data_IF_659604218552
#
_entry.id   IF_659604218552
#
_cell.length_a   1.000
_cell.length_b   1.000
_cell.length_c   1.000
_cell.angle_alpha   90.00
_cell.angle_beta   90.00
_cell.angle_gamma   90.00
#
_symmetry.space_group_name_H-M   'P 1'
#
loop_
_entity.id
_entity.type
_entity.pdbx_description
1 polymer ?
#
# COMPACT_ATOMS: atom_id res chain seq x y z
N UNK A 1 -40.78 -5.72 -1.72
CA UNK A 1 -40.44 -5.00 -0.81
C UNK A 1 -39.89 -6.63 0.26
N UNK A 2 -41.50 -6.88 0.70
CA UNK A 2 -41.08 -8.12 1.78
C UNK A 2 -40.06 -9.26 1.86
N UNK A 3 -39.62 -9.42 0.60
CA UNK A 3 -38.35 -10.20 0.38
C UNK A 3 -37.45 -9.62 0.86
N UNK A 4 -36.79 -8.32 0.20
CA UNK A 4 -35.62 -7.47 0.09
C UNK A 4 -35.24 -7.82 2.19
N UNK A 5 -36.07 -7.01 2.62
CA UNK A 5 -35.95 -6.97 3.94
C UNK A 5 -35.72 -7.85 4.74
N UNK A 6 -36.01 -9.33 4.47
CA UNK A 6 -36.08 -10.31 5.34
C UNK A 6 -34.33 -11.09 5.08
N UNK A 7 -34.07 -11.07 3.59
CA UNK A 7 -33.21 -11.03 3.04
C UNK A 7 -31.71 -10.50 3.88
N UNK A 8 -32.11 -9.34 3.65
CA UNK A 8 -31.32 -7.76 4.18
C UNK A 8 -30.89 -8.34 5.77
N UNK A 9 -31.86 -8.99 6.63
CA UNK A 9 -31.89 -9.58 7.48
C UNK A 9 -31.13 -10.68 8.14
N UNK A 10 -31.22 -11.34 7.24
CA UNK A 10 -30.67 -13.11 6.95
C UNK A 10 -28.98 -12.80 7.52
N UNK A 11 -28.73 -11.56 6.74
CA UNK A 11 -27.02 -11.38 6.04
C UNK A 11 -26.60 -10.53 7.53
N UNK A 12 -27.54 -10.11 8.18
CA UNK A 12 -27.22 -8.93 9.38
C UNK A 12 -27.40 -9.84 10.53
N UNK A 13 -28.09 -10.31 10.63
CA UNK A 13 -28.08 -11.99 11.53
C UNK A 13 -26.77 -12.76 11.46
N UNK A 14 -26.30 -13.32 10.34
CA UNK A 14 -24.52 -13.56 9.84
C UNK A 14 -23.35 -13.03 10.62
N UNK A 15 -23.93 -11.81 10.16
CA UNK A 15 -22.27 -10.77 10.54
C UNK A 15 -22.49 -10.60 11.61
N UNK A 16 -23.37 -10.05 12.66
CA UNK A 16 -23.85 -9.90 13.90
C UNK A 16 -22.80 -11.31 14.67
N UNK A 17 -23.97 -12.85 14.39
CA UNK A 17 -23.43 -14.08 14.63
C UNK A 17 -22.02 -14.57 14.33
N UNK A 18 -21.11 -14.14 13.73
CA UNK A 18 -20.19 -15.23 13.52
C UNK A 18 -19.39 -14.20 13.20
N UNK A 19 -19.38 -12.45 13.01
CA UNK A 19 -18.05 -12.02 12.43
C UNK A 19 -17.96 -10.75 13.13
N UNK A 20 -18.56 -10.38 14.60
CA UNK A 20 -18.57 -9.61 15.77
C UNK A 20 -19.37 -8.45 14.87
N UNK A 21 -20.07 -7.86 13.95
CA UNK A 21 -20.84 -6.82 13.54
C UNK A 21 -21.85 -5.98 14.86
N UNK A 22 -21.84 -5.08 14.90
CA UNK A 22 -22.86 -4.44 15.45
C UNK A 22 -23.96 -3.98 14.45
N UNK A 23 -25.05 -3.78 14.60
CA UNK A 23 -26.01 -3.65 13.83
C UNK A 23 -26.60 -2.26 14.57
N UNK A 24 -26.92 -0.76 13.79
CA UNK A 24 -27.39 0.17 13.89
C UNK A 24 -28.83 0.59 12.96
N UNK A 25 -29.74 0.85 13.45
CA UNK A 25 -30.66 1.26 13.02
C UNK A 25 -30.45 2.73 12.81
N UNK A 26 -30.27 3.60 11.55
CA UNK A 26 -30.44 4.65 10.94
C UNK A 26 -31.54 4.68 10.65
N UNK A 27 -32.41 6.65 10.96
CA UNK A 27 -33.23 7.21 10.73
C UNK A 27 -33.01 8.18 9.72
N UNK A 28 -33.55 8.07 8.23
CA UNK A 28 -32.63 8.52 7.39
C UNK A 28 -33.52 9.09 6.08
N UNK A 29 -33.67 10.62 5.54
CA UNK A 29 -34.10 10.98 3.96
C UNK A 29 -33.20 10.17 3.39
N UNK A 30 -31.88 9.83 3.25
CA UNK A 30 -30.88 9.43 2.78
C UNK A 30 -31.13 8.92 1.00
N UNK A 31 -32.93 8.03 1.05
CA UNK A 31 -32.80 7.43 0.00
C UNK A 31 -32.27 6.37 0.05
N UNK A 32 -31.90 5.42 1.04
CA UNK A 32 -31.72 4.14 1.26
C UNK A 32 -32.83 3.48 1.51
N UNK A 33 -32.43 1.83 0.99
CA UNK A 33 -33.73 0.99 0.81
C UNK A 33 -33.59 0.78 2.36
N UNK A 34 -32.69 0.45 2.84
CA UNK A 34 -32.70 -0.21 4.04
C UNK A 34 -32.25 0.63 5.59
N UNK A 35 -32.54 1.09 6.63
CA UNK A 35 -32.65 1.52 7.48
C UNK A 35 -31.33 1.06 8.57
N UNK A 36 -30.99 -0.18 8.04
CA UNK A 36 -30.14 -1.01 9.09
C UNK A 36 -29.07 -0.69 8.43
N UNK A 37 -27.56 -0.50 9.43
CA UNK A 37 -26.13 -0.35 8.87
C UNK A 37 -25.68 -1.52 10.04
N UNK A 38 -24.91 -2.33 9.53
CA UNK A 38 -23.54 -3.19 9.85
C UNK A 38 -22.64 -2.56 9.99
N UNK A 39 -21.93 -2.19 11.49
CA UNK A 39 -20.48 -1.74 11.68
C UNK A 39 -20.14 -2.72 12.63
N UNK A 40 -18.49 -2.81 11.99
CA UNK A 40 -17.63 -3.65 12.64
C UNK A 40 -16.07 -2.56 13.09
N UNK A 41 -16.07 -2.58 14.20
CA UNK A 41 -15.17 -2.08 14.93
C UNK A 41 -13.77 -2.51 15.01
N UNK A 42 -12.99 -1.71 14.41
CA UNK A 42 -11.11 -2.08 14.26
C UNK A 42 -10.41 -1.76 14.76
N UNK A 43 -9.41 -1.55 15.11
CA UNK A 43 -8.56 -0.94 15.84
C UNK A 43 -8.47 0.46 15.15
N UNK A 44 -7.74 0.89 14.04
CA UNK A 44 -7.77 2.25 13.58
C UNK A 44 -8.82 2.97 13.09
N UNK A 45 -9.97 2.57 12.53
CA UNK A 45 -11.34 2.62 11.83
C UNK A 45 -12.34 1.77 12.05
N UNK A 46 -13.64 2.52 11.55
CA UNK A 46 -15.37 1.46 11.75
C UNK A 46 -15.40 1.23 10.39
N UNK A 47 -15.76 -0.33 10.10
CA UNK A 47 -15.86 -0.71 8.89
C UNK A 47 -17.50 -0.74 8.61
N UNK A 48 -17.95 0.44 7.82
CA UNK A 48 -19.43 0.07 8.16
C UNK A 48 -19.84 -0.40 6.77
N UNK A 49 -21.08 -1.15 6.64
CA UNK A 49 -21.95 -1.79 5.23
C UNK A 49 -23.45 -1.43 5.62
N UNK A 50 -23.70 -0.49 4.79
CA UNK A 50 -24.96 -0.18 4.08
C UNK A 50 -25.37 -1.24 3.21
N UNK A 51 -26.67 -1.12 3.21
CA UNK A 51 -27.73 -1.96 1.93
C UNK A 51 -28.43 -0.85 1.20
N UNK A 52 -28.34 -1.07 -0.30
CA UNK A 52 -29.03 -0.35 -1.04
C UNK A 52 -29.24 -1.15 -1.97
N UNK A 53 -30.33 -0.50 -3.28
CA UNK A 53 -31.23 -1.15 -4.46
C UNK A 53 -30.12 -0.40 -5.44
N UNK A 54 -30.33 -1.06 -6.57
CA UNK A 54 -29.92 -0.50 -7.98
C UNK A 54 -30.93 0.60 -8.48
N UNK A 55 -31.83 1.24 -8.11
CA UNK A 55 -32.89 2.07 -8.10
C UNK A 55 -32.70 3.29 -7.55
N UNK A 56 -32.26 2.76 -5.79
CA UNK A 56 -31.57 3.69 -5.37
C UNK A 56 -30.01 4.30 -5.11
N UNK A 57 -29.00 3.91 -5.84
CA UNK A 57 -27.52 4.36 -5.53
C UNK A 57 -27.32 5.40 -6.96
N UNK A 58 -28.59 5.16 -8.41
CA UNK A 58 -28.20 6.73 -8.87
C UNK A 58 -28.38 7.92 -8.00
N UNK A 59 -29.17 7.54 -6.85
CA UNK A 59 -29.54 9.02 -5.84
C UNK A 59 -28.71 9.30 -4.75
N UNK A 60 -27.97 8.34 -4.63
CA UNK A 60 -27.03 8.31 -3.36
C UNK A 60 -26.45 9.54 -3.08
N UNK A 61 -26.58 10.01 -2.39
CA UNK A 61 -25.18 11.32 -1.49
C UNK A 61 -24.93 10.99 -0.48
N UNK A 62 -23.76 10.05 -1.35
CA UNK A 62 -22.20 9.02 -0.22
C UNK A 62 -21.83 10.18 0.17
N UNK A 63 -21.45 11.76 0.24
CA UNK A 63 -20.42 12.52 1.77
C UNK A 63 -21.99 12.82 2.40
N UNK A 64 -23.03 12.47 2.30
CA UNK A 64 -24.30 13.09 3.30
C UNK A 64 -23.65 11.68 3.52
N UNK A 65 -24.18 10.62 3.37
CA UNK A 65 -24.45 9.48 3.97
C UNK A 65 -23.03 8.85 5.38
N UNK A 66 -21.75 9.47 4.17
CA UNK A 66 -20.47 9.13 5.35
C UNK A 66 -20.36 10.60 6.59
N UNK A 67 -20.86 11.43 6.54
CA UNK A 67 -20.74 12.73 7.40
C UNK A 67 -22.10 12.20 8.29
N UNK A 68 -23.01 11.82 8.25
CA UNK A 68 -23.93 11.25 9.25
C UNK A 68 -23.42 10.15 9.68
N UNK A 69 -23.19 9.42 9.35
CA UNK A 69 -22.56 8.07 10.11
C UNK A 69 -21.26 8.52 10.67
N UNK A 70 -20.41 9.10 10.74
CA UNK A 70 -19.88 9.79 11.32
C UNK A 70 -20.15 10.71 12.16
N UNK A 71 -21.00 11.48 12.27
CA UNK A 71 -21.49 12.02 13.65
C UNK A 71 -22.12 10.41 14.41
N UNK A 72 -22.57 9.67 13.91
CA UNK A 72 -22.94 8.73 15.14
C UNK A 72 -21.65 7.58 15.59
N UNK A 73 -21.02 7.91 14.53
CA UNK A 73 -19.47 6.64 15.33
C UNK A 73 -18.65 7.81 15.45
N UNK A 74 -18.35 8.23 17.02
CA UNK A 74 -17.47 8.77 17.53
C UNK A 74 -16.05 7.92 17.69
N UNK A 75 -14.63 9.04 17.47
CA UNK A 75 -13.57 8.86 17.65
C UNK A 75 -12.64 7.88 16.63
N UNK A 76 -12.51 7.34 15.71
CA UNK A 76 -11.99 6.29 14.87
C UNK A 76 -12.97 7.18 13.00
N UNK A 77 -11.77 7.42 12.12
CA UNK A 77 -12.76 7.28 10.71
C UNK A 77 -13.61 6.25 10.01
N UNK A 78 -14.04 6.52 9.15
CA UNK A 78 -15.34 5.18 8.86
C UNK A 78 -14.52 4.76 7.17
N UNK A 79 -14.76 3.28 7.22
CA UNK A 79 -14.51 2.79 6.03
C UNK A 79 -15.85 2.15 5.11
N UNK A 80 -16.43 3.16 4.51
CA UNK A 80 -18.30 3.25 4.08
C UNK A 80 -18.36 2.30 2.77
N UNK A 81 -18.59 0.76 3.27
CA UNK A 81 -19.28 0.31 1.84
C UNK A 81 -20.89 0.31 1.91
N UNK A 82 -20.50 -0.38 0.33
CA UNK A 82 -22.36 -0.03 -0.46
C UNK A 82 -22.43 -1.40 -0.56
N UNK A 83 -23.20 -2.29 -0.66
CA UNK A 83 -23.40 -3.24 -0.93
C UNK A 83 -25.01 -3.35 -1.72
N UNK A 84 -24.97 -3.69 -3.04
CA UNK A 84 -25.83 -3.31 -4.02
C UNK A 84 -27.03 -4.79 -4.01
N UNK A 85 -28.05 -4.87 -2.98
CA UNK A 85 -28.92 -5.83 -3.79
C UNK A 85 -29.91 -5.76 -5.09
N UNK A 86 -29.84 -6.77 -5.64
CA UNK A 86 -30.57 -6.55 -6.96
C UNK A 86 -31.61 -8.22 -7.29
N UNK A 87 -32.51 -7.91 -7.73
CA UNK A 87 -33.62 -8.75 -7.91
C UNK A 87 -33.58 -8.94 -9.21
N UNK A 88 -32.31 -8.49 -10.23
CA UNK A 88 -32.27 -9.42 -11.29
C UNK A 88 -31.38 -10.40 -11.67
N UNK A 89 -31.36 -11.42 -12.46
CA UNK A 89 -30.00 -12.61 -12.53
C UNK A 89 -28.89 -11.80 -13.29
N UNK A 90 -28.01 -11.44 -12.93
CA UNK A 90 -26.93 -10.76 -13.12
C UNK A 90 -26.06 -11.60 -13.67
N UNK A 91 -25.41 -11.06 -14.85
CA UNK A 91 -24.30 -11.94 -15.35
C UNK A 91 -22.95 -11.08 -15.67
N UNK A 92 -22.09 -11.90 -16.41
CA UNK A 92 -21.10 -10.55 -16.37
C UNK A 92 -21.12 -9.43 -17.70
N UNK A 93 -22.16 -9.60 -18.23
CA UNK A 93 -22.52 -8.45 -19.39
C UNK A 93 -23.42 -7.39 -18.69
N UNK A 94 -24.44 -7.70 -17.51
CA UNK A 94 -24.93 -6.92 -17.03
C UNK A 94 -23.30 -5.90 -16.01
N UNK A 95 -22.63 -6.39 -15.60
CA UNK A 95 -21.72 -5.74 -14.98
C UNK A 95 -20.95 -4.68 -15.85
N UNK A 96 -20.69 -5.28 -16.70
CA UNK A 96 -19.78 -4.38 -17.91
C UNK A 96 -20.74 -3.15 -18.77
N UNK A 97 -22.24 -3.50 -18.18
CA UNK A 97 -23.00 -2.34 -18.72
C UNK A 97 -23.30 -1.64 -17.72
N UNK A 98 -22.73 -1.77 -16.88
CA UNK A 98 -22.97 -0.34 -15.72
C UNK A 98 -21.70 0.63 -15.75
N UNK A 99 -22.09 1.63 -15.00
CA UNK A 99 -21.45 3.28 -15.75
C UNK A 99 -20.27 2.73 -14.87
N UNK A 100 -19.00 3.47 -15.24
CA UNK A 100 -17.76 2.56 -15.11
C UNK A 100 -17.01 3.60 -13.48
N UNK A 101 -17.90 4.84 -13.62
CA UNK A 101 -17.91 5.57 -12.24
C UNK A 101 -18.98 5.10 -10.88
N UNK A 102 -19.96 4.31 -11.61
CA UNK A 102 -20.74 3.39 -10.45
C UNK A 102 -19.90 2.63 -9.56
N UNK A 103 -19.42 1.76 -10.22
CA UNK A 103 -18.68 0.79 -10.09
C UNK A 103 -17.94 1.30 -8.75
N UNK A 104 -17.15 2.46 -9.20
CA UNK A 104 -15.81 2.63 -8.47
C UNK A 104 -16.66 2.56 -6.79
N UNK A 105 -17.75 3.32 -6.69
CA UNK A 105 -18.67 3.85 -5.63
C UNK A 105 -19.57 2.26 -4.85
N UNK A 106 -19.23 1.03 -5.80
CA UNK A 106 -20.33 -0.23 -5.09
C UNK A 106 -19.23 -1.30 -4.92
N UNK A 107 -19.22 -1.54 -3.01
CA UNK A 107 -18.20 -2.46 -2.84
C UNK A 107 -18.68 -4.21 -3.32
N UNK A 108 -19.62 -4.37 -3.07
CA UNK A 108 -20.19 -5.47 -3.75
C UNK A 108 -21.57 -5.53 -4.45
N UNK A 109 -22.11 -6.51 -5.06
CA UNK A 109 -23.49 -6.98 -5.76
C UNK A 109 -23.73 -8.02 -5.48
N UNK A 110 -25.00 -8.19 -4.14
CA UNK A 110 -25.78 -9.29 -3.97
C UNK A 110 -27.00 -9.74 -5.06
N UNK A 111 -27.03 -10.83 -5.38
CA UNK A 111 -28.24 -11.33 -6.33
C UNK A 111 -28.68 -12.14 -5.19
N UNK A 112 -29.85 -11.24 -4.86
CA UNK A 112 -30.94 -11.60 -4.09
C UNK A 112 -31.87 -12.74 -4.04
N UNK A 113 -32.06 -13.14 -5.55
CA UNK A 113 -32.73 -14.35 -6.05
C UNK A 113 -31.87 -15.74 -5.47
N UNK A 114 -30.81 -15.47 -6.18
CA UNK A 114 -29.90 -16.57 -5.78
C UNK A 114 -28.76 -16.64 -4.80
N UNK A 115 -29.17 -15.41 -4.14
CA UNK A 115 -27.82 -15.54 -2.53
C UNK A 115 -26.85 -15.38 -2.88
N UNK A 116 -26.29 -15.14 -3.85
CA UNK A 116 -24.57 -15.08 -4.43
C UNK A 116 -24.77 -13.72 -3.97
N UNK A 117 -23.09 -14.02 -4.18
CA UNK A 117 -22.28 -12.68 -4.29
C UNK A 117 -21.66 -12.61 -6.06
N UNK A 118 -22.42 -11.50 -6.86
CA UNK A 118 -22.05 -10.99 -8.24
C UNK A 118 -21.02 -10.43 -8.31
N UNK A 119 -20.71 -9.30 -7.54
CA UNK A 119 -19.62 -8.73 -8.25
C UNK A 119 -18.79 -8.51 -6.54
N UNK A 120 -17.76 -8.11 -6.67
CA UNK A 120 -16.80 -7.40 -5.47
C UNK A 120 -15.80 -6.58 -5.96
N UNK A 121 -16.17 -5.28 -5.34
CA UNK A 121 -15.22 -3.74 -5.47
C UNK A 121 -13.63 -4.18 -4.96
N UNK A 122 -12.81 -3.29 -4.95
CA UNK A 122 -11.73 -3.65 -4.18
C UNK A 122 -11.49 -3.15 -3.10
N UNK A 123 -10.63 -3.77 -2.02
CA UNK A 123 -10.23 -3.90 -1.16
C UNK A 123 -11.37 -4.81 0.14
N UNK A 124 -12.88 -5.53 -0.98
CA UNK A 124 -13.92 -6.05 -0.11
C UNK A 124 -13.99 -7.48 0.34
N UNK A 125 -12.90 -7.90 -0.20
CA UNK A 125 -12.84 -9.33 -0.03
C UNK A 125 -13.04 -9.94 1.45
N UNK A 126 -12.42 -9.02 2.34
CA UNK A 126 -12.76 -9.37 4.11
C UNK A 126 -14.36 -9.40 4.20
N UNK A 127 -15.04 -8.55 4.03
CA UNK A 127 -16.43 -8.55 4.05
C UNK A 127 -17.06 -9.49 3.15
N UNK A 128 -16.56 -9.73 1.69
CA UNK A 128 -17.62 -10.55 0.99
C UNK A 128 -16.77 -12.21 1.60
N UNK A 129 -16.32 -12.38 2.08
CA UNK A 129 -15.66 -13.58 2.95
C UNK A 129 -16.34 -13.72 4.55
N UNK A 130 -16.66 -12.77 5.01
CA UNK A 130 -17.54 -12.43 6.35
C UNK A 130 -19.07 -12.94 5.78
N UNK A 131 -19.46 -12.29 4.64
CA UNK A 131 -20.80 -12.42 4.40
C UNK A 131 -21.08 -14.26 3.64
N UNK A 132 -20.39 -14.74 2.88
CA UNK A 132 -20.20 -15.55 2.22
C UNK A 132 -19.45 -16.95 3.34
N UNK A 133 -20.29 -17.49 4.08
CA UNK A 133 -19.47 -18.03 5.11
C UNK A 133 -20.05 -20.09 4.55
N UNK A 134 -20.04 -20.12 3.04
CA UNK A 134 -20.25 -21.00 2.44
C UNK A 134 -18.98 -21.50 1.67
N UNK A 135 -18.23 -23.03 1.28
CA UNK A 135 -17.60 -23.25 0.39
C UNK A 135 -17.99 -23.28 -0.79
N UNK A 136 -19.13 -23.93 -1.56
CA UNK A 136 -19.72 -23.81 -2.62
C UNK A 136 -20.48 -22.75 -3.17
N UNK A 137 -20.08 -21.51 -2.91
CA UNK A 137 -20.65 -20.41 -3.46
C UNK A 137 -19.68 -19.94 -3.69
N UNK A 138 -18.91 -19.78 -3.54
CA UNK A 138 -17.18 -19.65 -4.35
C UNK A 138 -16.97 -19.57 -5.81
N UNK A 139 -17.85 -20.19 -6.27
CA UNK A 139 -17.51 -20.92 -7.94
C UNK A 139 -17.93 -19.99 -9.17
N UNK A 140 -18.60 -18.95 -8.53
CA UNK A 140 -19.55 -18.08 -9.29
C UNK A 140 -19.16 -16.79 -9.33
N UNK A 141 -18.42 -16.25 -8.58
CA UNK A 141 -18.42 -14.41 -8.03
C UNK A 141 -17.36 -14.01 -9.04
N UNK A 142 -17.87 -13.20 -9.42
CA UNK A 142 -17.19 -12.10 -10.56
C UNK A 142 -16.34 -10.67 -9.56
N UNK A 143 -15.09 -11.61 -9.55
CA UNK A 143 -14.09 -10.48 -8.96
C UNK A 143 -14.38 -9.85 -9.80
N UNK A 144 -13.61 -8.06 -10.08
CA UNK A 144 -12.88 -7.21 -11.10
C UNK A 144 -11.63 -7.92 -11.12
N UNK A 145 -11.47 -7.75 -12.97
CA UNK A 145 -10.25 -8.47 -13.10
C UNK A 145 -8.83 -7.94 -12.53
N UNK A 146 -8.87 -6.40 -12.05
CA UNK A 146 -8.05 -6.08 -11.17
C UNK A 146 -7.84 -6.46 -9.25
N UNK A 147 -8.30 -7.65 -8.89
CA UNK A 147 -8.37 -8.12 -7.39
C UNK A 147 -8.42 -9.83 -8.13
N UNK A 148 -7.62 -10.45 -9.11
CA UNK A 148 -7.13 -11.29 -9.39
C UNK A 148 -5.80 -11.01 -9.18
N UNK A 149 -5.62 -9.73 -9.08
CA UNK A 149 -4.20 -9.35 -8.30
C UNK A 149 -4.20 -8.93 -6.88
N UNK A 150 -5.40 -9.38 -6.03
CA UNK A 150 -5.20 -9.02 -4.73
C UNK A 150 -4.57 -9.93 -4.05
N UNK A 151 -3.75 -11.20 -4.21
CA UNK A 151 -2.54 -11.61 -4.03
C UNK A 151 -1.00 -11.28 -4.59
N UNK A 152 -0.75 -9.67 -4.39
CA UNK A 152 -0.03 -8.56 -5.34
C UNK A 152 1.20 -8.66 -3.87
N UNK A 153 1.69 -10.38 -3.58
CA UNK A 153 2.43 -10.56 -2.91
C UNK A 153 3.92 -9.58 -3.31
N UNK A 154 4.19 -8.51 -2.60
CA UNK A 154 5.77 -7.93 -2.30
C UNK A 154 6.99 -8.65 -2.67
N UNK A 155 7.31 -9.26 -3.69
CA UNK A 155 7.88 -10.38 -4.35
C UNK A 155 9.66 -9.66 -4.49
N UNK A 156 9.49 -8.57 -5.16
CA UNK A 156 10.82 -7.69 -5.81
C UNK A 156 11.06 -7.23 -4.40
N UNK A 157 10.50 -6.84 -3.70
CA UNK A 157 11.19 -6.11 -1.88
C UNK A 157 11.59 -7.74 -0.84
N UNK A 158 11.27 -8.34 -1.02
CA UNK A 158 11.42 -9.78 -0.67
C UNK A 158 12.99 -10.34 -1.45
N UNK A 159 13.03 -10.14 -2.47
CA UNK A 159 14.06 -10.86 -3.53
C UNK A 159 15.25 -9.54 -3.16
N UNK A 160 15.32 -8.15 -3.07
CA UNK A 160 16.20 -7.47 -2.62
C UNK A 160 16.69 -7.43 -1.24
N UNK A 161 15.98 -7.79 -0.52
CA UNK A 161 15.69 -8.26 0.84
C UNK A 161 17.06 -9.53 1.25
N UNK A 162 16.84 -10.67 0.32
CA UNK A 162 17.11 -12.09 -0.18
C UNK A 162 19.25 -11.63 -0.11
N UNK A 163 18.83 -10.44 -1.68
CA UNK A 163 19.77 -9.88 -1.98
C UNK A 163 20.99 -9.75 -0.93
N UNK A 164 20.46 -8.71 -0.53
CA UNK A 164 21.33 -7.92 0.81
C UNK A 164 21.48 -8.53 1.78
N UNK A 165 21.07 -9.82 2.33
CA UNK A 165 21.51 -10.63 3.26
C UNK A 165 22.56 -11.60 2.62
N UNK A 166 22.42 -11.82 1.32
CA UNK A 166 23.13 -12.86 1.04
C UNK A 166 24.89 -12.30 0.76
N UNK A 167 24.59 -10.98 0.16
CA UNK A 167 25.73 -9.96 0.24
C UNK A 167 26.85 -9.78 1.08
N UNK A 168 25.92 -9.64 2.47
CA UNK A 168 25.85 -9.21 3.81
C UNK A 168 26.50 -10.42 4.17
N UNK A 169 26.20 -11.73 3.93
CA UNK A 169 26.82 -13.04 4.53
C UNK A 169 28.37 -13.15 4.29
N UNK A 170 28.49 -12.92 2.67
CA UNK A 170 29.67 -12.81 1.76
C UNK A 170 30.53 -11.76 2.96
N UNK A 171 30.30 -10.79 2.94
CA UNK A 171 31.02 -9.78 3.40
C UNK A 171 31.46 -10.22 4.38
N UNK A 172 30.43 -10.56 5.56
CA UNK A 172 30.58 -11.29 7.12
C UNK A 172 31.59 -12.62 7.00
N UNK A 173 32.07 -13.52 6.16
CA UNK A 173 32.62 -14.31 6.20
C UNK A 173 33.85 -13.37 5.64
N UNK A 174 34.22 -12.85 4.78
CA UNK A 174 35.25 -12.34 4.46
C UNK A 174 35.82 -11.47 5.53
N UNK A 175 35.50 -10.60 6.38
CA UNK A 175 35.51 -9.86 7.14
C UNK A 175 35.91 -10.61 8.50
N UNK A 176 35.50 -12.11 8.55
CA UNK A 176 35.81 -12.27 9.55
C UNK A 176 34.99 -12.68 10.88
N UNK A 177 33.93 -11.53 10.75
CA UNK A 177 32.73 -11.13 12.11
C UNK A 177 31.77 -11.28 11.21
N UNK A 178 30.95 -11.75 11.97
CA UNK A 178 29.06 -11.13 11.75
C UNK A 178 28.27 -9.89 12.05
N UNK A 179 29.20 -9.29 13.05
CA UNK A 179 29.03 -8.00 13.53
C UNK A 179 29.27 -6.81 13.43
N UNK A 180 30.20 -6.83 12.38
CA UNK A 180 31.32 -6.04 12.03
C UNK A 180 31.85 -5.93 10.62
N UNK A 181 31.83 -5.32 9.44
CA UNK A 181 32.53 -5.50 8.25
C UNK A 181 33.82 -4.77 8.20
N UNK A 182 34.54 -5.63 7.95
CA UNK A 182 36.06 -4.79 7.54
C UNK A 182 36.05 -3.82 6.39
N UNK A 183 36.43 -2.75 6.23
CA UNK A 183 36.28 -1.39 5.40
C UNK A 183 37.23 -2.23 4.35
N UNK A 184 38.12 -2.62 4.16
CA UNK A 184 39.11 -3.42 3.08
C UNK A 184 38.19 -4.48 2.16
N UNK A 185 37.21 -5.22 3.28
CA UNK A 185 36.66 -5.82 2.16
C UNK A 185 35.33 -5.47 1.44
N UNK A 186 35.04 -3.79 2.30
CA UNK A 186 33.94 -3.59 1.68
C UNK A 186 34.16 -3.07 0.06
N UNK A 187 35.20 -1.71 0.78
CA UNK A 187 36.25 -1.45 -0.79
C UNK A 187 35.82 -2.58 -1.69
N UNK A 188 36.99 -4.16 -1.53
CA UNK A 188 37.00 -4.72 -2.64
C UNK A 188 35.47 -5.01 -2.95
N UNK A 189 34.51 -5.65 -2.40
CA UNK A 189 33.49 -5.96 -3.27
C UNK A 189 32.41 -5.10 -3.55
N UNK A 190 33.09 -3.78 -3.71
CA UNK A 190 32.24 -2.53 -4.61
C UNK A 190 32.05 -1.53 -3.56
N UNK A 191 32.22 -1.23 -2.56
CA UNK A 191 31.67 0.09 -1.98
C UNK A 191 32.37 1.39 -2.16
N UNK A 192 31.38 2.13 -2.61
CA UNK A 192 31.40 3.60 -3.06
C UNK A 192 32.74 4.33 -2.58
N UNK A 193 33.81 4.70 -3.75
CA UNK A 193 35.23 5.08 -3.02
C UNK A 193 35.22 6.34 -4.32
N UNK A 194 35.39 7.45 -4.11
CA UNK A 194 35.52 8.22 -5.43
C UNK A 194 36.87 8.19 -6.33
N UNK A 195 38.18 7.91 -5.75
CA UNK A 195 39.00 7.65 -6.48
C UNK A 195 39.13 6.58 -7.90
N UNK A 196 38.54 5.41 -7.23
CA UNK A 196 38.05 4.26 -7.93
C UNK A 196 37.01 4.39 -9.25
N UNK A 197 35.86 5.51 -8.64
CA UNK A 197 34.87 6.02 -9.59
C UNK A 197 34.88 6.72 -10.71
N UNK A 198 36.79 7.47 -10.45
CA UNK A 198 37.26 8.51 -11.04
C UNK A 198 38.07 7.47 -12.43
N UNK A 199 38.72 6.39 -12.11
CA UNK A 199 39.53 5.41 -12.72
C UNK A 199 38.47 4.62 -13.01
N UNK A 200 37.65 4.45 -13.71
CA UNK A 200 36.37 3.86 -14.57
C UNK A 200 35.45 3.01 -13.31
N UNK A 201 35.43 2.79 -12.50
CA UNK A 201 34.65 1.53 -11.94
C UNK A 201 33.50 2.29 -11.65
N UNK A 202 32.44 2.55 -12.33
CA UNK A 202 31.04 3.43 -12.20
C UNK A 202 29.87 2.14 -11.77
N UNK A 203 30.61 0.68 -11.89
CA UNK A 203 29.50 -0.21 -10.80
C UNK A 203 29.53 0.19 -9.68
N UNK A 204 30.48 0.45 -8.65
CA UNK A 204 30.71 1.21 -7.34
C UNK A 204 29.19 2.17 -7.37
N UNK A 205 28.24 2.41 -8.41
CA UNK A 205 27.43 3.78 -7.99
C UNK A 205 26.33 2.50 -7.84
N UNK A 206 26.24 1.44 -8.23
CA UNK A 206 25.17 0.01 -7.60
C UNK A 206 25.00 -0.59 -6.64
N UNK A 207 26.82 -1.16 -6.68
CA UNK A 207 26.81 -2.63 -6.03
C UNK A 207 27.28 -2.05 -4.85
N UNK A 208 27.47 -0.48 -4.33
CA UNK A 208 27.49 0.49 -2.73
C UNK A 208 25.95 -0.26 -2.13
N UNK A 209 25.29 -0.19 -2.61
CA UNK A 209 23.88 -0.34 -2.01
C UNK A 209 23.38 -1.67 -1.68
N UNK A 210 24.38 -2.70 -1.77
CA UNK A 210 23.80 -4.26 -1.60
C UNK A 210 24.94 -4.24 -0.31
N UNK A 211 25.58 -3.46 0.28
CA UNK A 211 26.58 -3.90 1.26
C UNK A 211 26.49 -3.21 2.69
N UNK A 212 26.92 -3.70 3.81
CA UNK A 212 26.45 -3.23 5.34
C UNK A 212 27.47 -3.23 5.82
N UNK A 213 27.99 -2.23 6.64
CA UNK A 213 28.71 -2.21 7.77
C UNK A 213 28.98 -3.29 8.76
N UNK A 214 27.39 -3.59 9.24
CA UNK A 214 27.92 -4.77 10.11
C UNK A 214 26.35 -5.12 10.04
N UNK A 215 26.00 -5.60 11.47
CA UNK A 215 24.44 -6.62 11.49
C UNK A 215 23.39 -5.94 11.63
N UNK A 216 23.77 -4.62 12.70
CA UNK A 216 22.40 -3.43 12.76
C UNK A 216 22.36 -2.69 12.03
N UNK A 217 23.65 -2.33 11.00
CA UNK A 217 23.29 -1.47 10.00
C UNK A 217 22.09 -2.53 8.74
N UNK A 218 22.41 -3.48 8.13
CA UNK A 218 21.73 -4.65 7.94
C UNK A 218 20.41 -4.67 8.15
N UNK A 219 20.43 -5.29 9.55
CA UNK A 219 18.52 -5.15 9.95
C UNK A 219 18.02 -3.67 9.95
N UNK A 220 18.44 -3.04 10.50
CA UNK A 220 17.57 -1.68 10.08
C UNK A 220 17.30 -1.17 8.79
N UNK A 221 18.18 -1.57 7.92
CA UNK A 221 17.61 -1.06 6.24
C UNK A 221 17.05 -2.45 5.89
N UNK A 222 16.73 -3.74 6.65
CA UNK A 222 16.08 -4.82 5.94
C UNK A 222 14.38 -4.40 6.53
N UNK A 223 14.53 -3.97 7.80
CA UNK A 223 13.21 -3.69 8.67
C UNK A 223 12.62 -2.72 7.61
N UNK A 224 13.40 -1.39 7.81
CA UNK A 224 12.85 0.21 6.55
C UNK A 224 12.56 -0.31 5.60
N UNK A 225 13.23 -1.01 4.84
CA UNK A 225 12.67 -1.93 3.64
C UNK A 225 11.61 -2.64 3.42
N UNK A 226 11.24 -3.77 4.51
CA UNK A 226 10.34 -4.39 4.28
C UNK A 226 8.61 -3.77 4.77
N UNK A 227 9.53 -2.65 5.61
CA UNK A 227 7.84 -1.80 6.05
C UNK A 227 7.16 -0.45 5.10
N UNK A 228 8.17 -0.74 4.23
CA UNK A 228 7.99 0.82 2.84
C UNK A 228 8.01 0.01 1.49
N UNK A 229 8.75 -1.22 1.38
CA UNK A 229 8.77 -1.30 0.00
C UNK A 229 7.65 -1.75 -1.04
N UNK A 230 6.94 -3.08 0.43
CA UNK A 230 5.54 -3.19 -0.51
C UNK A 230 5.12 -2.68 -0.54
N UNK A 231 4.52 -1.23 0.13
CA UNK A 231 3.12 -0.27 -0.38
C UNK A 231 3.76 0.43 -1.73
N UNK A 232 4.89 0.02 -2.04
CA UNK A 232 5.67 1.47 -3.50
C UNK A 232 4.94 0.14 -4.17
N UNK A 233 6.10 -1.00 -4.03
CA UNK A 233 5.99 -2.67 -4.83
C UNK A 233 4.51 -2.72 -5.01
N UNK A 234 3.38 -2.69 -4.24
CA UNK A 234 2.00 -3.10 -4.99
C UNK A 234 0.78 -1.83 -5.54
N UNK A 235 1.28 -0.79 -4.98
CA UNK A 235 0.84 0.82 -5.88
C UNK A 235 0.80 0.92 -7.14
N UNK A 236 2.74 0.67 -7.44
CA UNK A 236 2.91 0.61 -8.97
C UNK A 236 3.57 -0.25 -9.99
N UNK A 237 3.62 -1.48 -9.28
CA UNK A 237 3.97 -3.11 -10.18
C UNK A 237 5.25 -2.71 -9.83
N UNK A 238 5.91 -4.39 -10.15
CA UNK A 238 7.00 -4.52 -9.95
C UNK A 238 7.87 -3.68 -10.92
N UNK A 239 8.22 -3.55 -11.88
CA UNK A 239 8.50 -3.14 -12.94
C UNK A 239 9.25 -1.27 -12.35
N UNK A 240 8.07 -0.51 -12.31
CA UNK A 240 8.32 0.48 -12.13
C UNK A 240 9.03 1.13 -10.37
N UNK A 241 8.62 -0.39 -8.96
CA UNK A 241 9.72 -0.49 -8.28
C UNK A 241 10.80 -0.59 -8.44
N UNK A 242 11.05 -1.48 -9.52
CA UNK A 242 12.30 -1.76 -9.55
C UNK A 242 13.19 -0.38 -10.10
N UNK A 243 12.62 0.50 -11.08
CA UNK A 243 13.19 1.45 -11.40
C UNK A 243 13.65 2.18 -10.57
N UNK A 244 12.18 2.44 -9.29
CA UNK A 244 12.41 4.08 -8.49
C UNK A 244 13.42 2.83 -7.28
N UNK A 245 13.85 1.89 -7.81
CA UNK A 245 14.43 1.47 -5.99
C UNK A 245 16.06 1.96 -6.69
N UNK A 246 16.36 1.37 -8.50
CA UNK A 246 17.90 1.52 -8.54
C UNK A 246 18.05 2.47 -8.94
N UNK A 247 17.24 3.65 -9.67
CA UNK A 247 17.66 4.85 -9.70
C UNK A 247 17.50 5.79 -8.55
N UNK A 248 16.95 5.82 -7.68
CA UNK A 248 17.47 6.23 -6.57
C UNK A 248 18.46 5.72 -5.64
N UNK A 249 19.12 4.61 -6.14
CA UNK A 249 19.79 4.15 -5.59
C UNK A 249 21.38 4.55 -6.19
N UNK A 250 21.38 4.90 -7.53
CA UNK A 250 22.57 5.46 -8.60
C UNK A 250 22.25 6.85 -7.83
N UNK A 251 21.27 7.72 -7.61
CA UNK A 251 21.23 8.71 -7.46
C UNK A 251 21.69 9.03 -6.07
N UNK A 252 21.69 8.51 -4.97
CA UNK A 252 22.40 8.50 -3.63
C UNK A 252 23.64 8.13 -3.83
N UNK A 253 24.13 7.47 -4.41
CA UNK A 253 26.02 6.88 -4.60
C UNK A 253 26.60 8.06 -5.57
N UNK A 254 25.66 8.58 -6.36
CA UNK A 254 25.98 9.80 -7.29
C UNK A 254 26.28 11.03 -6.52
N UNK A 255 25.44 11.46 -5.49
CA UNK A 255 25.35 12.55 -4.57
C UNK A 255 26.48 11.98 -3.64
N UNK A 256 26.35 10.71 -3.25
CA UNK A 256 27.61 10.54 -1.98
C UNK A 256 29.19 10.89 -2.87
N UNK A 257 29.24 10.83 -4.04
CA UNK A 257 30.42 10.88 -5.10
C UNK A 257 30.52 12.49 -4.97
N UNK A 258 29.72 13.04 -5.44
CA UNK A 258 29.84 14.53 -5.44
C UNK A 258 30.44 15.46 -4.11
N UNK A 259 29.44 14.78 -3.30
CA UNK A 259 29.95 15.99 -1.89
C UNK A 259 30.91 15.10 -1.01
N UNK A 260 30.87 14.32 -0.70
CA UNK A 260 31.02 13.39 0.28
C UNK A 260 32.51 12.48 -0.50
N UNK A 261 33.73 12.75 -0.31
CA UNK A 261 34.68 11.58 -0.11
C UNK A 261 35.08 10.82 0.69
N UNK A 262 33.90 10.10 1.86
CA UNK A 262 33.66 9.32 2.47
C UNK A 262 33.54 8.14 1.91
N UNK A 263 33.83 6.89 2.12
CA UNK A 263 33.75 5.28 1.59
C UNK A 263 32.01 5.24 2.07
N UNK A 264 31.03 4.98 1.13
CA UNK A 264 29.84 4.72 1.46
C UNK A 264 29.11 3.16 1.13
N UNK A 265 28.43 2.60 1.74
CA UNK A 265 27.19 1.56 1.76
C UNK A 265 26.31 1.81 2.20
N UNK A 266 25.25 1.12 1.99
CA UNK A 266 24.04 0.53 2.21
C UNK A 266 22.79 0.64 1.21
N UNK A 267 21.76 -0.14 1.40
CA UNK A 267 20.61 0.39 1.14
C UNK A 267 19.77 1.74 1.30
N UNK A 268 20.07 2.05 2.37
CA UNK A 268 19.33 3.34 2.93
C UNK A 268 19.31 4.48 1.88
N UNK A 269 20.18 4.43 0.94
CA UNK A 269 19.96 5.50 -0.32
C UNK A 269 18.76 5.11 -1.08
N UNK A 270 18.45 4.45 -1.52
CA UNK A 270 17.57 3.29 -2.79
C UNK A 270 15.75 3.32 -1.41
N UNK A 271 16.19 3.09 -0.20
CA UNK A 271 15.22 3.59 0.94
C UNK A 271 14.36 4.72 0.85
N UNK A 272 15.42 5.77 1.23
CA UNK A 272 14.87 6.89 0.78
C UNK A 272 14.42 7.56 -0.28
N UNK A 273 14.45 6.94 -1.31
CA UNK A 273 14.03 7.01 -2.68
C UNK A 273 12.81 6.18 -2.57
N UNK A 274 12.67 5.01 -1.93
CA UNK A 274 11.40 4.42 -1.68
C UNK A 274 10.29 5.30 -0.69
N UNK A 275 10.52 5.96 0.22
CA UNK A 275 10.15 7.04 1.37
C UNK A 275 9.70 8.51 0.02
N UNK A 276 10.31 8.74 -0.48
CA UNK A 276 10.33 9.69 -1.88
C UNK A 276 9.30 9.66 -2.64
N UNK A 277 9.04 8.67 -3.49
CA UNK A 277 8.07 7.70 -3.87
C UNK A 277 6.59 7.38 -2.85
N UNK A 278 6.87 6.86 -1.87
CA UNK A 278 5.65 7.10 -0.87
C UNK A 278 5.28 8.64 -0.43
N UNK A 279 5.77 9.55 -0.09
CA UNK A 279 5.40 11.22 -0.47
C UNK A 279 4.86 11.11 -1.42
N UNK A 280 4.39 11.03 -2.57
CA UNK A 280 3.82 11.54 -3.83
C UNK A 280 2.49 10.44 -3.91
N UNK A 281 2.57 9.07 -3.64
CA UNK A 281 1.67 8.26 -2.79
C UNK A 281 0.75 8.99 -1.91
N UNK A 282 1.18 9.72 -1.22
CA UNK A 282 0.35 10.21 0.09
C UNK A 282 -0.37 11.55 0.01
N UNK A 283 0.93 12.44 -0.73
CA UNK A 283 0.18 13.62 -1.20
C UNK A 283 -0.57 13.73 -2.76
N UNK A 284 -1.02 12.73 -3.53
CA UNK A 284 -1.75 12.68 -4.58
C UNK A 284 -3.29 11.92 -3.59
N UNK A 285 -2.75 11.23 -2.34
CA UNK A 285 -3.98 10.85 -1.80
C UNK A 285 -4.82 11.72 -0.73
N UNK A 286 -3.82 12.96 -0.73
CA UNK A 286 -4.18 13.38 0.81
C UNK A 286 -5.43 14.18 1.11
N UNK A 287 -6.04 14.68 -0.07
CA UNK A 287 -7.97 14.77 -0.19
C UNK A 287 -8.64 13.78 -0.33
N UNK A 288 -8.52 12.50 0.13
CA UNK A 288 -9.20 11.25 0.42
C UNK A 288 -8.78 10.78 1.63
N UNK A 289 -8.53 11.76 2.82
CA UNK A 289 -7.85 11.27 4.14
C UNK A 289 -6.22 10.77 3.89
N UNK A 290 -5.56 10.88 3.06
CA UNK A 290 -4.08 10.69 3.58
C UNK A 290 -3.17 11.65 4.13
N UNK A 291 -3.77 12.74 4.54
CA UNK A 291 -3.15 13.87 5.07
C UNK A 291 -2.30 13.56 6.03
N UNK A 292 -2.92 12.52 7.46
CA UNK A 292 -2.15 12.13 8.50
C UNK A 292 -1.03 11.22 7.55
N UNK A 293 -1.66 10.21 7.28
CA UNK A 293 -0.11 9.48 6.53
C UNK A 293 1.13 9.89 5.94
N UNK A 294 1.23 11.52 5.22
CA UNK A 294 1.55 12.12 4.57
C UNK A 294 2.83 12.70 5.68
N UNK A 295 2.15 13.71 6.74
CA UNK A 295 2.49 13.95 7.91
C UNK A 295 3.41 12.99 8.67
N UNK A 296 3.03 12.01 8.82
CA UNK A 296 3.88 10.73 9.12
C UNK A 296 4.66 10.44 8.44
N UNK A 297 4.75 9.97 7.18
CA UNK A 297 5.96 9.92 6.00
C UNK A 297 7.01 11.47 6.17
N UNK A 298 6.63 12.36 6.09
CA UNK A 298 7.05 13.36 6.64
C UNK A 298 8.30 13.58 7.81
N UNK A 299 7.82 13.17 8.60
CA UNK A 299 8.05 13.03 10.18
C UNK A 299 9.03 11.75 10.06
N UNK A 300 8.57 10.89 9.40
CA UNK A 300 9.85 10.18 9.36
C UNK A 300 11.31 10.24 8.45
N UNK A 301 10.73 10.82 7.03
CA UNK A 301 12.30 11.37 6.81
C UNK A 301 12.92 12.61 7.44
N UNK A 302 11.95 13.37 8.54
CA UNK A 302 13.31 14.31 9.12
C UNK A 302 13.86 13.91 9.69
N UNK A 303 13.24 12.87 10.78
CA UNK A 303 13.74 12.36 12.02
C UNK A 303 14.90 11.35 11.37
N UNK A 304 14.81 10.77 10.22
CA UNK A 304 15.80 9.80 9.80
C UNK A 304 17.10 11.25 9.52
N UNK A 305 16.57 11.58 8.54
CA UNK A 305 18.05 12.88 8.47
C UNK A 305 18.72 13.28 9.43
N UNK A 306 17.59 13.78 10.66
CA UNK A 306 18.44 14.18 11.73
C UNK A 306 19.19 13.78 12.43
N UNK A 307 18.90 12.27 12.41
CA UNK A 307 19.53 11.33 13.31
C UNK A 307 20.38 11.09 12.33
N UNK A 308 20.69 11.09 10.99
CA UNK A 308 21.79 10.93 9.98
C UNK A 308 22.62 11.76 10.44
N UNK A 309 22.63 12.94 10.67
CA UNK A 309 23.15 14.21 10.78
C UNK A 309 24.27 14.29 11.82
N UNK A 310 23.10 13.02 13.41
CA UNK A 310 23.81 13.05 14.47
C UNK A 310 24.96 11.84 14.31
N UNK A 311 24.55 10.85 13.94
CA UNK A 311 25.27 9.42 13.66
C UNK A 311 26.58 9.71 12.99
N UNK A 312 27.88 9.65 13.35
CA UNK A 312 29.04 9.36 12.71
C UNK A 312 29.12 8.48 11.61
N UNK A 313 29.65 8.76 10.35
CA UNK A 313 29.54 7.82 9.20
C UNK A 313 28.38 7.58 8.58
N UNK A 314 27.44 8.13 8.67
CA UNK A 314 25.93 8.01 8.26
C UNK A 314 26.34 9.15 6.63
N UNK A 315 25.93 8.55 5.57
CA UNK A 315 26.04 9.08 4.48
C UNK A 315 24.70 10.01 4.20
N UNK A 316 24.77 11.24 4.45
CA UNK A 316 23.78 11.86 4.61
C UNK A 316 23.33 12.74 2.93
N UNK A 317 24.56 13.06 2.01
CA UNK A 317 24.26 13.43 1.07
C UNK A 317 23.62 12.30 0.33
N UNK A 318 24.17 11.07 0.09
CA UNK A 318 23.81 9.78 -0.43
C UNK A 318 21.78 9.50 -0.11
N UNK A 319 21.48 9.99 1.43
CA UNK A 319 19.87 10.06 2.21
C UNK A 319 19.28 11.24 0.73
N UNK A 320 19.73 11.98 0.61
CA UNK A 320 19.37 13.07 -0.03
C UNK A 320 19.10 13.48 -1.23
N UNK A 321 20.22 12.53 -1.78
CA UNK A 321 19.91 12.18 -3.54
C UNK A 321 19.28 10.91 -3.89
N UNK A 322 19.05 10.41 -2.77
CA UNK A 322 17.93 8.85 -3.05
C UNK A 322 16.51 9.93 -2.71
N UNK A 323 16.27 10.47 -1.82
CA UNK A 323 15.39 11.03 -1.99
C UNK A 323 14.79 12.02 -3.09
N UNK A 324 15.26 13.06 -3.37
CA UNK A 324 15.34 13.48 -4.46
C UNK A 324 14.80 12.63 -5.79
N UNK A 325 16.06 11.76 -5.97
CA UNK A 325 15.80 10.51 -7.08
C UNK A 325 14.55 9.95 -7.03
N UNK A 326 14.13 9.68 -5.54
CA UNK A 326 12.82 8.93 -5.59
C UNK A 326 11.66 9.92 -6.06
N UNK A 327 11.99 10.96 -5.95
CA UNK A 327 10.52 11.96 -5.56
C UNK A 327 10.59 12.18 -6.93
N UNK A 328 11.90 12.50 -8.14
CA UNK A 328 11.84 12.94 -9.42
C UNK A 328 11.21 11.47 -10.16
N UNK A 329 11.81 10.20 -10.14
CA UNK A 329 11.68 9.25 -11.16
C UNK A 329 9.72 9.42 -11.13
N UNK A 330 10.28 8.80 -9.51
CA UNK A 330 8.09 8.67 -8.90
C UNK A 330 7.58 9.44 -9.62
N UNK A 331 7.53 10.86 -9.95
CA UNK A 331 6.75 11.99 -10.37
C UNK A 331 6.47 11.70 -12.42
N UNK A 332 7.85 11.41 -12.81
CA UNK A 332 8.06 11.14 -14.05
C UNK A 332 6.99 10.06 -14.43
N UNK A 333 6.81 8.75 -13.83
CA UNK A 333 6.22 7.88 -13.73
C UNK A 333 4.22 7.78 -13.61
N UNK A 334 4.47 8.50 -12.62
CA UNK A 334 3.57 9.21 -12.52
C UNK A 334 2.29 9.85 -13.66
N UNK A 335 3.22 10.60 -14.27
CA UNK A 335 2.68 11.70 -15.41
C UNK A 335 2.29 10.60 -16.49
N UNK A 336 3.51 9.32 -16.94
CA UNK A 336 3.39 8.52 -18.28
C UNK A 336 2.34 7.53 -17.84
N UNK A 337 1.48 7.58 -16.52
CA UNK A 337 0.42 6.46 -16.28
C UNK A 337 -1.16 7.31 -16.31
N UNK A 338 -1.50 7.88 -16.55
CA UNK A 338 -2.70 9.07 -16.45
C UNK A 338 -3.51 8.66 -14.73
N UNK A 339 -2.75 8.94 -14.11
CA UNK A 339 -2.47 9.17 -12.70
C UNK A 339 -3.29 9.95 -12.71
N UNK A 340 -4.39 10.22 -11.23
CA UNK A 340 -5.40 11.77 -11.64
C UNK A 340 -4.43 12.36 -10.23
N UNK A 341 -4.06 13.66 -10.23
CA UNK A 341 -3.52 14.39 -9.45
C UNK A 341 -4.13 15.03 -8.50
#
# INVERSE_FOLDING_TARGET
>A
MIGIDNFIKDIIEKLMSTNNYNVMEINTNTGLESNWIAVKDKEDFYNVLIFSSNFAIKNLDKEYIEEYIKSLLVDKPINLNIAILMDEEIDGSFINSLDSNLIKDISFIVDYNNRNIVYAGEGTRNIVEDIVSVPEQRENIYYNENDANSNKKATITKIIIGINIFMYLITAFLSGSIFTSDIKVLIFLGAKVNSFINNGEYYRLITAMFLHGGLIHLALNMYALNAIGPLVEIYFGKAKYLIIYFISGILSSYFSYLFSSSVSIGASGAIFGILGATLIIAYTNRKKGGKEFLNNIISVIVVNLILGFSIPNVDNFGHIGGLIGGVIITFVLFLSDDYPL
#
